data_IF_894128682683
#
_entry.id   IF_894128682683
#
_cell.length_a   1.000
_cell.length_b   1.000
_cell.length_c   1.000
_cell.angle_alpha   90.00
_cell.angle_beta   90.00
_cell.angle_gamma   90.00
#
_symmetry.space_group_name_H-M   'P 1'
#
loop_
_entity.id
_entity.type
_entity.pdbx_description
1 polymer ?
#
# COMPACT_ATOMS: atom_id res chain seq x y z
N UNK A 1 -14.50 24.84 -6.35
CA UNK A 1 -14.21 24.15 -7.49
C UNK A 1 -14.73 23.12 -7.11
N UNK A 2 -15.65 22.21 -7.46
CA UNK A 2 -15.82 20.52 -7.11
C UNK A 2 -15.88 20.15 -8.42
N UNK A 3 -15.32 19.33 -8.83
CA UNK A 3 -14.72 18.55 -9.84
C UNK A 3 -15.56 16.91 -9.53
N UNK A 4 -16.33 17.13 -10.07
CA UNK A 4 -17.25 15.66 -9.72
C UNK A 4 -16.64 15.00 -10.96
N UNK A 5 -16.07 13.74 -10.13
CA UNK A 5 -15.33 12.65 -11.14
C UNK A 5 -16.99 11.76 -10.96
N UNK A 6 -17.83 12.39 -11.98
CA UNK A 6 -18.96 11.11 -11.97
C UNK A 6 -18.72 10.19 -12.74
N UNK A 7 -18.11 8.94 -12.58
CA UNK A 7 -17.84 7.86 -13.14
C UNK A 7 -16.81 6.56 -12.82
N UNK A 8 -15.88 7.61 -12.12
CA UNK A 8 -14.77 6.99 -11.29
C UNK A 8 -14.11 7.24 -10.14
N UNK A 9 -15.14 6.67 -9.16
CA UNK A 9 -15.05 6.75 -7.77
C UNK A 9 -14.27 5.37 -7.54
N UNK A 10 -12.78 5.54 -7.33
CA UNK A 10 -12.26 4.10 -6.44
C UNK A 10 -12.54 4.12 -5.12
N UNK A 11 -12.35 2.46 -4.59
CA UNK A 11 -13.05 2.08 -3.14
C UNK A 11 -11.56 2.45 -2.33
N UNK A 12 -11.73 3.56 -1.60
CA UNK A 12 -10.98 4.02 -0.49
C UNK A 12 -10.57 2.28 0.30
N UNK A 13 -8.85 1.72 0.61
CA UNK A 13 -8.13 0.56 1.47
C UNK A 13 -6.78 1.24 1.89
N UNK A 14 -7.37 1.30 2.93
CA UNK A 14 -5.97 1.42 3.67
C UNK A 14 -5.34 0.00 4.83
N UNK A 15 -4.09 -0.10 4.95
CA UNK A 15 -3.39 -1.18 6.16
C UNK A 15 -3.74 -0.86 7.25
N UNK A 16 -4.90 -1.54 8.10
CA UNK A 16 -5.29 -1.79 9.10
C UNK A 16 -4.79 -3.39 9.80
N UNK A 17 -4.94 -3.22 10.91
CA UNK A 17 -4.62 -4.28 11.90
C UNK A 17 -6.05 -4.97 12.34
N UNK A 18 -5.84 -6.67 12.09
CA UNK A 18 -7.27 -7.25 12.36
C UNK A 18 -7.63 -6.57 14.13
N UNK A 19 -6.76 -6.90 14.91
CA UNK A 19 -7.18 -5.74 16.38
C UNK A 19 -7.47 -4.59 16.48
N UNK A 20 -8.55 -3.53 16.21
CA UNK A 20 -8.67 -2.34 16.32
C UNK A 20 -7.82 -1.63 17.40
N UNK A 21 -6.62 -2.02 17.45
CA UNK A 21 -6.32 -1.15 18.75
C UNK A 21 -6.00 -0.11 18.21
N UNK A 22 -6.56 1.05 18.39
CA UNK A 22 -6.15 2.62 17.28
C UNK A 22 -6.05 2.86 15.89
N UNK A 23 -8.14 2.81 16.01
CA UNK A 23 -8.26 3.19 14.50
C UNK A 23 -7.55 4.59 13.63
N UNK A 24 -6.87 3.97 12.33
CA UNK A 24 -6.87 4.65 11.62
C UNK A 24 -7.99 5.72 10.96
N UNK A 25 -8.63 6.42 11.47
CA UNK A 25 -9.80 7.40 10.87
C UNK A 25 -9.44 7.97 10.14
N UNK A 26 -8.35 8.04 8.95
CA UNK A 26 -8.12 8.60 7.58
C UNK A 26 -8.43 8.36 6.45
N UNK A 27 -8.55 6.74 6.34
CA UNK A 27 -9.77 6.59 5.31
C UNK A 27 -11.03 6.80 4.77
N UNK A 28 -11.62 6.52 6.83
CA UNK A 28 -13.10 7.01 6.79
C UNK A 28 -13.24 8.63 6.75
N UNK A 29 -12.45 9.19 7.03
CA UNK A 29 -12.29 10.78 6.49
C UNK A 29 -12.39 11.33 5.17
N UNK A 30 -11.52 10.55 4.83
CA UNK A 30 -11.33 10.31 3.30
C UNK A 30 -12.90 10.09 2.39
N UNK A 31 -13.09 9.18 3.23
CA UNK A 31 -14.39 8.50 2.21
C UNK A 31 -15.35 8.78 2.19
N UNK A 32 -15.68 9.89 3.46
CA UNK A 32 -16.43 10.43 3.74
C UNK A 32 -16.86 12.22 3.01
N UNK A 33 -15.76 12.48 2.88
CA UNK A 33 -15.29 14.25 2.06
C UNK A 33 -15.20 13.82 0.52
N UNK A 34 -15.11 12.60 0.13
CA UNK A 34 -15.18 12.28 -1.25
C UNK A 34 -16.63 11.86 -1.91
N UNK A 35 -16.84 11.04 -1.11
CA UNK A 35 -18.04 10.85 -1.25
C UNK A 35 -17.67 9.14 -2.22
N UNK A 36 -16.49 8.69 -1.53
CA UNK A 36 -16.11 7.39 -2.13
C UNK A 36 -16.46 6.34 -1.12
N UNK A 37 -16.51 4.75 -1.62
CA UNK A 37 -16.43 3.49 -0.76
C UNK A 37 -15.33 3.58 -0.11
N UNK A 38 -15.37 2.86 0.90
CA UNK A 38 -14.66 1.96 1.56
C UNK A 38 -14.25 0.46 1.65
N UNK A 39 -13.30 0.04 1.58
CA UNK A 39 -12.91 -1.43 1.69
C UNK A 39 -12.39 -1.92 2.94
N UNK A 40 -12.85 -1.95 4.15
CA UNK A 40 -12.67 -2.16 5.55
C UNK A 40 -12.44 -3.95 5.67
N UNK A 41 -12.76 -4.75 5.20
CA UNK A 41 -13.01 -6.24 5.12
C UNK A 41 -10.95 -6.84 5.06
N UNK A 42 -10.51 -5.96 4.09
CA UNK A 42 -9.18 -6.00 4.51
C UNK A 42 -8.08 -6.15 5.45
N UNK A 43 -7.57 -6.82 5.82
CA UNK A 43 -6.72 -6.89 7.74
C UNK A 43 -5.57 -7.16 7.05
N UNK A 44 -4.19 -6.53 7.81
CA UNK A 44 -3.80 -7.13 7.73
C UNK A 44 -3.10 -8.02 9.25
N UNK A 45 -3.03 -9.51 9.03
CA UNK A 45 -2.84 -10.61 9.86
C UNK A 45 -1.53 -10.69 10.49
N UNK A 46 -0.95 -10.14 10.34
CA UNK A 46 0.58 -10.48 11.43
C UNK A 46 0.86 -8.81 11.64
N UNK A 47 1.24 -8.49 12.73
CA UNK A 47 2.33 -7.73 12.95
C UNK A 47 3.60 -7.66 12.74
N UNK A 48 3.64 -6.46 12.03
CA UNK A 48 5.46 -6.35 11.23
C UNK A 48 5.67 -5.06 12.25
N UNK A 49 6.29 -5.74 13.49
CA UNK A 49 7.16 -4.70 14.03
C UNK A 49 8.48 -3.89 13.24
N UNK A 50 8.51 -3.03 12.57
CA UNK A 50 9.44 -2.44 11.93
C UNK A 50 10.37 -1.65 12.84
N UNK A 51 10.34 -1.51 14.13
CA UNK A 51 10.69 -0.39 14.96
C UNK A 51 12.21 -1.57 15.49
N UNK A 52 13.37 -0.39 15.07
CA UNK A 52 14.75 -0.96 15.79
C UNK A 52 14.89 -2.42 14.10
N UNK A 53 14.15 -2.72 13.66
CA UNK A 53 14.62 -3.76 12.32
C UNK A 53 15.37 -3.07 11.49
N UNK A 54 16.33 -4.21 11.03
CA UNK A 54 17.45 -4.79 10.02
C UNK A 54 16.46 -4.25 8.65
N UNK A 55 17.77 -4.06 7.69
CA UNK A 55 17.07 -4.56 6.27
C UNK A 55 16.63 -6.03 5.73
N UNK A 56 17.10 -7.11 6.18
CA UNK A 56 16.33 -7.98 6.82
C UNK A 56 15.80 -8.87 7.39
N UNK A 57 15.79 -8.16 8.38
CA UNK A 57 14.49 -8.75 9.23
C UNK A 57 13.04 -8.26 8.73
N UNK A 58 13.29 -6.52 8.44
CA UNK A 58 12.48 -6.16 7.14
C UNK A 58 11.75 -6.83 5.85
N UNK A 59 12.73 -7.59 5.26
CA UNK A 59 12.22 -8.61 4.10
C UNK A 59 12.08 -9.73 4.45
N UNK A 60 12.16 -10.15 5.79
CA UNK A 60 12.10 -11.63 5.97
C UNK A 60 10.46 -11.59 6.86
N UNK A 61 10.02 -10.18 7.39
CA UNK A 61 8.84 -9.97 7.77
C UNK A 61 8.35 -8.80 7.09
N UNK A 62 7.07 -9.35 5.64
CA UNK A 62 6.35 -8.53 4.94
C UNK A 62 4.99 -8.73 5.82
N UNK A 63 4.52 -7.81 5.69
CA UNK A 63 3.03 -7.63 6.05
C UNK A 63 1.82 -8.54 4.99
N UNK A 64 1.30 -9.39 5.77
CA UNK A 64 0.72 -10.20 4.81
C UNK A 64 -1.38 -9.52 5.49
N UNK A 65 -2.37 -9.99 4.51
CA UNK A 65 -3.12 -9.37 4.08
C UNK A 65 -4.45 -10.42 3.82
N UNK A 66 -5.59 -10.82 4.64
CA UNK A 66 -6.97 -11.11 4.34
C UNK A 66 -7.99 -9.96 4.23
N UNK A 67 -9.10 -10.77 3.38
CA UNK A 67 -10.52 -10.15 3.21
C UNK A 67 -10.49 -10.00 1.66
N UNK A 68 -11.24 -9.71 1.01
CA UNK A 68 -12.22 -9.35 -0.01
C UNK A 68 -11.66 -8.32 -0.78
N UNK A 69 -11.40 -8.83 -1.96
CA UNK A 69 -11.23 -7.85 -2.66
C UNK A 69 -12.31 -8.01 -4.06
N UNK A 70 -13.02 -6.76 -4.59
CA UNK A 70 -13.54 -6.59 -5.70
C UNK A 70 -12.81 -6.92 -6.88
N UNK A 71 -12.93 -8.06 -8.31
CA UNK A 71 -12.38 -7.55 -9.17
C UNK A 71 -12.71 -6.60 -10.09
N UNK A 72 -12.01 -6.68 -10.72
CA UNK A 72 -12.50 -5.22 -11.80
C UNK A 72 -12.62 -4.23 -11.04
N UNK A 73 -12.53 -4.23 -9.81
CA UNK A 73 -12.25 -2.57 -9.10
C UNK A 73 -11.10 -1.78 -9.09
N UNK A 74 -11.64 -0.15 -8.87
CA UNK A 74 -10.39 0.59 -8.82
C UNK A 74 -10.18 1.06 -7.53
N UNK A 75 -8.90 0.56 -6.66
CA UNK A 75 -8.81 1.04 -5.33
C UNK A 75 -7.85 1.81 -5.43
N UNK A 76 -8.01 3.08 -4.02
CA UNK A 76 -7.44 3.95 -4.20
C UNK A 76 -6.44 3.71 -2.34
N UNK A 77 -5.28 3.48 -2.14
CA UNK A 77 -4.65 3.86 -0.97
C UNK A 77 -4.64 4.88 -0.27
N UNK A 78 -4.76 4.56 1.44
CA UNK A 78 -4.52 5.50 1.85
C UNK A 78 -3.83 5.08 3.03
N UNK A 79 -2.50 5.71 3.82
CA UNK A 79 -1.85 5.58 4.73
C UNK A 79 -2.11 6.79 5.42
N UNK A 80 -1.68 6.51 6.57
CA UNK A 80 -0.76 7.80 7.74
C UNK A 80 0.53 7.91 7.56
N UNK A 81 1.43 7.30 7.23
CA UNK A 81 2.61 7.21 6.98
C UNK A 81 3.80 6.13 6.05
N UNK A 82 4.48 6.97 5.12
CA UNK A 82 4.98 6.00 4.16
C UNK A 82 6.80 6.30 4.81
N UNK A 83 7.68 4.84 5.50
CA UNK A 83 8.67 4.82 5.58
C UNK A 83 9.98 4.44 4.28
N UNK A 84 9.57 2.93 3.95
CA UNK A 84 10.17 2.61 3.28
C UNK A 84 9.45 2.11 1.97
N UNK A 85 7.82 2.22 2.42
CA UNK A 85 6.96 1.94 1.10
C UNK A 85 6.29 0.45 1.34
N UNK A 86 7.18 -0.73 1.79
CA UNK A 86 7.11 -2.04 1.61
C UNK A 86 5.24 -2.28 2.17
N UNK A 87 4.80 -2.04 3.08
CA UNK A 87 3.64 -2.20 3.38
C UNK A 87 2.32 -1.70 2.25
N UNK A 88 2.55 -0.74 1.75
CA UNK A 88 2.00 0.24 0.38
C UNK A 88 2.24 -1.25 -1.08
N UNK A 89 3.36 -1.53 -1.31
CA UNK A 89 3.63 -2.11 -2.08
C UNK A 89 3.00 -3.84 -1.41
N UNK A 90 3.19 -4.28 -0.63
CA UNK A 90 2.18 -5.50 -0.61
C UNK A 90 0.59 -5.50 -0.50
N UNK A 91 0.80 -4.38 -0.01
CA UNK A 91 -1.07 -3.94 -0.26
C UNK A 91 -1.74 -4.05 -1.51
N UNK A 92 -0.79 -2.93 -2.20
CA UNK A 92 -0.78 -3.31 -3.75
C UNK A 92 -0.88 -4.28 -4.27
N UNK A 93 -0.08 -5.28 -4.04
CA UNK A 93 0.21 -6.69 -4.80
C UNK A 93 -0.71 -7.83 -4.17
N UNK A 94 -1.41 -7.48 -3.08
CA UNK A 94 -2.43 -8.37 -2.49
C UNK A 94 -3.24 -7.83 -3.17
N UNK A 95 -3.87 -6.54 -3.20
CA UNK A 95 -5.08 -6.07 -4.43
C UNK A 95 -5.19 -6.66 -5.78
N UNK A 96 -3.84 -6.36 -6.62
CA UNK A 96 -3.97 -7.52 -7.58
C UNK A 96 -4.23 -8.55 -7.90
N UNK A 97 -3.35 -9.37 -6.92
CA UNK A 97 -3.45 -10.76 -7.13
C UNK A 97 -5.19 -11.24 -6.93
N UNK A 98 -5.58 -10.13 -5.89
CA UNK A 98 -6.90 -11.32 -6.04
C UNK A 98 -7.84 -10.15 -7.18
N UNK A 99 -7.43 -9.10 -8.14
CA UNK A 99 -8.12 -8.73 -9.69
C UNK A 99 -8.57 -7.60 -9.47
N UNK A 100 -7.74 -6.72 -8.04
CA UNK A 100 -8.40 -5.09 -8.32
C UNK A 100 -7.20 -4.73 -9.16
N UNK A 101 -7.53 -3.55 -9.32
CA UNK A 101 -6.66 -2.51 -9.72
C UNK A 101 -6.17 -1.59 -8.92
N UNK A 102 -4.92 -1.07 -8.08
CA UNK A 102 -4.71 0.05 -7.62
C UNK A 102 -4.46 1.40 -8.50
N UNK A 103 -4.98 2.47 -8.61
CA UNK A 103 -5.21 3.22 -9.39
C UNK A 103 -4.20 4.54 -8.74
N UNK A 104 -4.13 4.33 -7.77
CA UNK A 104 -3.31 5.42 -6.73
C UNK A 104 -3.32 5.22 -5.47
N UNK A 105 -1.68 6.03 -4.80
CA UNK A 105 -1.40 5.59 -3.33
C UNK A 105 -1.45 7.03 -2.44
N UNK A 106 -2.29 7.50 -1.72
CA UNK A 106 -1.36 8.72 -0.98
C UNK A 106 -1.24 8.80 0.45
N UNK A 107 0.00 9.48 1.04
CA UNK A 107 -0.01 9.12 2.56
C UNK A 107 -0.02 10.50 3.22
N UNK A 108 -0.62 10.86 4.24
CA UNK A 108 -0.55 12.21 4.71
C UNK A 108 0.86 12.60 5.39
N UNK A 109 2.35 12.11 5.62
CA UNK A 109 3.47 12.29 5.68
C UNK A 109 4.49 10.92 5.56
N UNK A 110 5.58 11.35 5.50
CA UNK A 110 6.62 10.36 5.03
C UNK A 110 7.99 10.63 4.89
N UNK A 111 8.80 9.94 4.77
CA UNK A 111 10.82 10.50 5.00
C UNK A 111 10.47 11.36 3.16
N UNK A 112 11.80 12.30 3.71
CA UNK A 112 11.72 12.71 2.44
C UNK A 112 12.00 12.26 0.95
N UNK A 113 12.85 10.76 1.33
CA UNK A 113 12.92 9.84 0.39
C UNK A 113 12.09 8.76 -0.48
N UNK A 114 10.88 9.03 0.75
CA UNK A 114 9.88 8.05 0.32
C UNK A 114 8.92 8.26 -0.81
N UNK A 115 9.00 9.60 -1.63
CA UNK A 115 8.53 10.09 -2.18
C UNK A 115 8.74 9.51 -3.51
N UNK A 116 10.00 9.06 -3.69
CA UNK A 116 11.01 8.46 -4.97
C UNK A 116 10.93 6.69 -4.61
N UNK A 117 10.02 5.95 -5.36
CA UNK A 117 10.14 5.30 -5.31
C UNK A 117 10.22 4.00 -6.73
N UNK A 118 11.28 4.91 -7.30
CA UNK A 118 11.78 4.61 -9.04
C UNK A 118 13.34 4.33 -8.49
N UNK A 119 13.70 3.02 -8.84
CA UNK A 119 15.11 2.74 -8.06
C UNK A 119 16.05 3.53 -9.09
N UNK A 120 17.31 3.58 -8.33
CA UNK A 120 18.36 4.99 -8.76
C UNK A 120 18.99 3.42 -10.21
N UNK A 121 19.69 3.67 -11.34
CA UNK A 121 20.41 3.05 -12.30
C UNK A 121 21.37 2.26 -11.30
N UNK A 122 22.37 2.72 -10.74
CA UNK A 122 23.24 2.44 -10.04
C UNK A 122 22.94 1.15 -9.25
N UNK A 123 21.36 1.55 -8.22
CA UNK A 123 20.85 0.22 -7.83
C UNK A 123 20.40 -0.68 -8.45
N UNK A 124 19.92 -0.67 -9.73
CA UNK A 124 19.43 -1.90 -10.62
C UNK A 124 20.17 -2.32 -11.13
N UNK A 125 21.45 -2.01 -11.95
CA UNK A 125 22.99 -2.80 -11.95
C UNK A 125 23.45 -3.66 -10.84
N UNK A 126 23.55 -2.86 -9.93
CA UNK A 126 23.81 -3.59 -8.34
C UNK A 126 23.53 -4.75 -8.02
N UNK A 127 21.65 -4.82 -8.14
CA UNK A 127 20.93 -5.85 -8.34
C UNK A 127 21.46 -7.15 -9.29
N UNK A 128 21.23 -6.83 -10.41
CA UNK A 128 21.25 -6.93 -11.75
C UNK A 128 22.62 -8.14 -11.71
N UNK A 129 24.30 -7.34 -10.97
CA UNK A 129 25.06 -7.77 -11.02
C UNK A 129 24.97 -9.24 -9.77
N UNK A 130 24.02 -9.08 -8.52
CA UNK A 130 24.02 -9.82 -7.48
C UNK A 130 23.40 -11.11 -7.71
N UNK A 131 22.43 -11.09 -8.68
CA UNK A 131 21.35 -12.01 -8.60
C UNK A 131 20.69 -12.56 -10.30
N UNK A 132 21.50 -11.92 -11.50
CA UNK A 132 21.82 -12.05 -13.05
C UNK A 132 19.98 -11.57 -13.25
N UNK A 133 19.79 -12.20 -14.37
CA UNK A 133 18.83 -11.35 -15.04
C UNK A 133 17.28 -12.18 -14.73
N UNK A 134 17.34 -12.83 -13.42
CA UNK A 134 16.16 -13.75 -13.20
C UNK A 134 14.81 -12.31 -12.85
N UNK A 135 15.95 -11.08 -12.49
CA UNK A 135 14.83 -10.35 -11.78
C UNK A 135 14.06 -9.34 -13.00
N UNK A 136 14.08 -9.55 -14.19
CA UNK A 136 12.85 -9.36 -15.11
C UNK A 136 11.69 -10.31 -15.96
N UNK A 137 11.81 -10.71 -14.69
CA UNK A 137 10.34 -12.08 -14.93
C UNK A 137 9.20 -11.47 -13.60
#
# INVERSE_FOLDING_TARGET
MRQTFSGFAPILISAHAYENEGVNAIPEVFAEQLGWGIEESVVQTNVVSHTGANGFARLARQPNFDGTIKPDSNYFIVDDFVGMGGTLANLRGYVHSAGGVVVAATVLTGKPHSAVLTPRKGQIELLRSKHGSELEN
#
